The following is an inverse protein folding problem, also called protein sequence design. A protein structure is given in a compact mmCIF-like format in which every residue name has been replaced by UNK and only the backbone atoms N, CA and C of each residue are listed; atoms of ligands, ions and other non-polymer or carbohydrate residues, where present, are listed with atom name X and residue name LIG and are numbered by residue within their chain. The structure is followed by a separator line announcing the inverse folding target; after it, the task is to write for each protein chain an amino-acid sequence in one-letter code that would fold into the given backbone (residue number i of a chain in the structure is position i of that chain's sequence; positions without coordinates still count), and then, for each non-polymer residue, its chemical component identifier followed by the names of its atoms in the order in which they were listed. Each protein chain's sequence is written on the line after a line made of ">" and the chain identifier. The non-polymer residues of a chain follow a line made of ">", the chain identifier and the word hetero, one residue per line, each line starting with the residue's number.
data_IF_275158624524
#
_entry.id   IF_275158624524
#
_cell.length_a   1.000
_cell.length_b   1.000
_cell.length_c   1.000
_cell.angle_alpha   90.00
_cell.angle_beta   90.00
_cell.angle_gamma   90.00
#
_symmetry.space_group_name_H-M   'P 1'
#
loop_
_entity.id
_entity.type
_entity.pdbx_description
1 polymer ?
#
# COMPACT_ATOMS: atom_id res chain seq x y z
N UNK A 1 -15.92 26.52 -6.34
CA UNK A 1 -15.66 28.02 -5.80
C UNK A 1 -16.27 27.88 -4.72
N UNK A 2 -17.46 27.33 -4.59
CA UNK A 2 -18.41 27.84 -2.93
C UNK A 2 -18.21 27.03 -1.68
N UNK A 3 -17.16 25.96 -2.11
CA UNK A 3 -16.04 25.42 -0.99
C UNK A 3 -15.37 25.85 -0.69
N UNK A 4 -14.39 26.67 -1.60
CA UNK A 4 -13.42 27.73 -1.28
C UNK A 4 -13.99 29.31 -0.14
N UNK A 5 -15.49 29.73 -0.68
CA UNK A 5 -15.55 30.74 -0.51
C UNK A 5 -16.35 30.77 1.13
N UNK A 6 -16.95 29.25 1.19
CA UNK A 6 -17.21 28.87 2.80
C UNK A 6 -15.98 28.20 4.09
N UNK A 7 -14.95 28.44 3.40
CA UNK A 7 -13.96 27.35 4.50
C UNK A 7 -12.84 29.12 4.61
N UNK A 8 -13.39 30.27 3.88
CA UNK A 8 -13.11 31.76 4.05
C UNK A 8 -13.77 32.31 5.39
N UNK A 9 -15.19 32.03 5.33
CA UNK A 9 -16.16 32.28 6.06
C UNK A 9 -15.25 32.09 7.52
N UNK A 10 -15.17 31.12 7.66
CA UNK A 10 -14.93 30.05 8.99
C UNK A 10 -13.99 30.49 9.95
N UNK A 11 -12.77 30.99 9.16
CA UNK A 11 -11.70 31.59 10.20
C UNK A 11 -10.41 30.59 10.26
N UNK A 12 -10.60 29.02 9.30
CA UNK A 12 -9.85 28.26 9.26
C UNK A 12 -8.89 28.25 8.52
N UNK A 13 -7.53 28.88 8.26
CA UNK A 13 -6.89 29.08 7.06
C UNK A 13 -6.44 27.19 6.59
N UNK A 14 -6.47 26.22 7.85
CA UNK A 14 -5.54 24.86 7.23
C UNK A 14 -7.24 24.42 6.04
N UNK A 15 -8.07 24.69 6.38
CA UNK A 15 -9.10 24.09 5.83
C UNK A 15 -9.12 24.58 4.34
N UNK A 16 -9.35 25.93 4.14
CA UNK A 16 -8.89 27.02 3.00
C UNK A 16 -7.56 26.44 1.78
N UNK A 17 -6.66 25.92 2.68
CA UNK A 17 -5.03 25.52 1.95
C UNK A 17 -5.09 24.05 1.57
N UNK A 18 -5.72 23.41 2.44
CA UNK A 18 -6.31 21.96 1.78
C UNK A 18 -6.79 21.76 0.72
N UNK A 19 -8.13 22.50 0.89
CA UNK A 19 -9.42 22.93 -0.18
C UNK A 19 -8.60 23.42 -1.48
N UNK A 20 -7.67 24.24 -1.68
CA UNK A 20 -6.95 24.82 -2.40
C UNK A 20 -5.68 23.95 -2.83
N UNK A 21 -4.98 23.06 -2.21
CA UNK A 21 -4.71 21.84 -2.71
C UNK A 21 -4.86 20.94 -3.48
N UNK A 22 -6.02 20.44 -2.86
CA UNK A 22 -7.21 19.66 -3.41
C UNK A 22 -7.59 19.89 -4.87
N UNK A 23 -7.91 21.23 -5.30
CA UNK A 23 -8.50 21.84 -6.33
C UNK A 23 -7.45 21.85 -7.31
N UNK A 24 -6.39 21.94 -7.07
CA UNK A 24 -4.79 22.25 -7.72
C UNK A 24 -4.46 20.70 -8.50
N UNK A 25 -4.32 19.76 -7.65
CA UNK A 25 -3.87 18.49 -7.96
C UNK A 25 -5.25 17.83 -8.56
N UNK A 26 -6.39 17.93 -8.56
CA UNK A 26 -7.63 17.41 -9.56
C UNK A 26 -7.08 17.99 -10.77
N UNK A 27 -6.55 19.50 -10.94
CA UNK A 27 -6.49 20.34 -12.41
C UNK A 27 -5.52 19.39 -12.92
N UNK A 28 -4.05 19.17 -12.48
CA UNK A 28 -2.78 18.51 -13.15
C UNK A 28 -3.05 16.88 -13.26
N UNK A 29 -4.28 16.16 -12.58
CA UNK A 29 -4.74 14.74 -12.74
C UNK A 29 -3.68 14.35 -11.85
N UNK A 30 -3.09 14.63 -10.72
CA UNK A 30 -1.95 14.21 -9.62
C UNK A 30 -2.56 13.30 -8.71
N UNK A 31 -2.78 12.00 -8.88
CA UNK A 31 -3.96 10.95 -7.56
C UNK A 31 -3.45 11.21 -6.74
N UNK A 32 -2.01 11.06 -6.29
CA UNK A 32 -1.03 11.04 -5.17
C UNK A 32 -1.31 12.63 -4.61
N UNK A 33 -1.56 13.62 -5.06
CA UNK A 33 -1.73 15.23 -4.34
C UNK A 33 -3.30 15.85 -3.83
N UNK A 34 -3.95 14.29 -4.48
CA UNK A 34 -5.35 14.40 -4.41
C UNK A 34 -5.92 13.39 -3.13
N UNK A 35 -5.12 12.45 -3.44
CA UNK A 35 -5.07 11.73 -2.14
C UNK A 35 -4.70 11.85 -0.32
N UNK A 36 -3.85 12.75 -1.22
CA UNK A 36 -2.86 13.40 0.51
C UNK A 36 -3.95 14.75 0.56
N UNK A 37 -4.53 15.62 0.01
CA UNK A 37 -5.19 16.75 -0.12
C UNK A 37 -6.64 16.39 0.96
N UNK A 38 -7.37 15.17 0.26
CA UNK A 38 -8.38 14.58 0.83
C UNK A 38 -8.53 13.97 2.33
N UNK A 39 -7.04 13.52 2.00
CA UNK A 39 -6.93 13.09 3.87
C UNK A 39 -6.48 13.93 4.91
N UNK A 40 -6.16 14.94 4.35
CA UNK A 40 -5.75 16.17 5.36
C UNK A 40 -7.55 16.95 5.86
N UNK A 41 -8.04 16.62 4.39
CA UNK A 41 -9.70 17.88 4.61
C UNK A 41 -10.40 16.86 5.48
N UNK A 42 -10.11 15.28 5.55
CA UNK A 42 -11.01 14.18 6.55
C UNK A 42 -10.64 14.95 7.88
N UNK A 43 -9.68 14.60 8.40
CA UNK A 43 -8.92 14.93 9.78
C UNK A 43 -9.50 16.48 10.34
N UNK A 44 -9.20 17.41 9.24
CA UNK A 44 -9.73 18.78 9.75
C UNK A 44 -11.18 18.73 9.59
N UNK A 45 -11.88 18.24 8.58
CA UNK A 45 -13.55 18.69 8.85
C UNK A 45 -14.29 17.50 9.79
N UNK A 46 -12.74 16.58 10.58
CA UNK A 46 -14.13 15.59 11.18
C UNK A 46 -13.29 15.94 13.12
N UNK A 47 -12.91 17.02 13.38
CA UNK A 47 -13.15 17.18 14.34
C UNK A 47 -14.21 17.62 15.72
N UNK A 48 -15.11 16.82 16.33
CA UNK A 48 -15.84 16.75 17.21
C UNK A 48 -15.30 17.49 18.15
N UNK A 49 -15.94 18.45 18.84
CA UNK A 49 -16.48 19.66 19.88
C UNK A 49 -15.94 18.61 21.24
N UNK A 50 -15.13 19.01 22.15
CA UNK A 50 -14.76 17.97 23.15
C UNK A 50 -15.34 17.94 24.20
N UNK A 51 -15.80 16.42 24.04
CA UNK A 51 -16.98 15.67 24.92
C UNK A 51 -16.07 15.31 26.41
N UNK A 52 -16.35 15.22 27.62
CA UNK A 52 -15.48 15.02 28.35
C UNK A 52 -14.73 13.62 28.73
N UNK A 53 -13.88 13.09 29.03
CA UNK A 53 -12.87 12.32 28.84
C UNK A 53 -13.55 10.87 29.43
N UNK A 54 -13.85 10.00 28.86
CA UNK A 54 -13.91 8.71 29.49
C UNK A 54 -12.63 8.14 30.16
N UNK A 55 -12.55 7.69 31.44
CA UNK A 55 -11.84 7.04 32.24
C UNK A 55 -10.95 6.05 31.72
N UNK A 56 -9.49 6.03 31.94
CA UNK A 56 -8.64 4.96 31.35
C UNK A 56 -9.12 3.97 32.30
N UNK A 57 -9.45 2.47 31.35
CA UNK A 57 -9.78 1.25 31.66
C UNK A 57 -9.15 0.45 30.53
N UNK A 58 -8.23 -0.33 30.30
CA UNK A 58 -8.45 -1.34 29.84
C UNK A 58 -9.04 -1.51 28.08
N UNK A 59 -8.93 -1.26 27.41
CA UNK A 59 -9.72 -0.98 25.87
C UNK A 59 -8.41 -1.14 24.98
N UNK A 60 -6.93 -0.73 25.05
CA UNK A 60 -6.42 -0.73 23.97
C UNK A 60 -5.82 -1.71 23.41
N UNK A 61 -5.64 -2.70 24.75
CA UNK A 61 -4.82 -4.16 23.98
C UNK A 61 -5.87 -4.44 22.79
N UNK A 62 -6.90 -4.27 23.26
CA UNK A 62 -7.82 -5.62 22.56
C UNK A 62 -7.78 -4.92 21.06
N UNK A 63 -7.80 -3.70 20.62
CA UNK A 63 -8.37 -3.26 19.39
C UNK A 63 -7.14 -3.14 18.60
N UNK A 64 -5.71 -3.52 18.74
CA UNK A 64 -4.53 -2.89 18.12
C UNK A 64 -4.51 -4.91 17.70
N UNK A 65 -4.50 -5.55 18.89
CA UNK A 65 -4.27 -7.32 18.23
C UNK A 65 -5.61 -7.83 17.35
N UNK A 66 -6.91 -7.16 17.54
CA UNK A 66 -8.28 -7.48 16.73
C UNK A 66 -7.82 -6.90 15.09
N UNK A 67 -7.17 -5.83 15.08
CA UNK A 67 -6.61 -5.00 13.95
C UNK A 67 -5.79 -5.52 13.20
N UNK A 68 -4.32 -6.41 13.69
CA UNK A 68 -3.86 -7.22 13.38
C UNK A 68 -4.29 -8.19 12.85
N UNK A 69 -5.06 -8.81 13.53
CA UNK A 69 -5.99 -10.94 12.88
C UNK A 69 -6.40 -9.92 12.12
N UNK A 70 -6.97 -9.02 11.80
CA UNK A 70 -7.90 -8.31 10.36
C UNK A 70 -7.13 -8.39 9.49
N UNK A 71 -6.22 -7.57 9.72
CA UNK A 71 -4.63 -7.81 8.67
C UNK A 71 -4.31 -8.63 8.29
N UNK A 72 -3.84 -9.91 9.11
CA UNK A 72 -3.56 -11.41 8.72
C UNK A 72 -4.76 -12.34 7.63
N UNK A 73 -5.81 -11.98 7.91
CA UNK A 73 -6.68 -12.82 7.30
C UNK A 73 -6.74 -12.21 5.79
N UNK A 74 -6.78 -10.55 5.91
CA UNK A 74 -6.82 -10.11 4.11
C UNK A 74 -5.71 -10.32 3.41
N UNK A 75 -4.34 -10.08 4.20
CA UNK A 75 -3.43 -10.29 3.34
C UNK A 75 -2.94 -11.69 2.99
N UNK A 76 -3.47 -12.70 3.70
CA UNK A 76 -3.54 -13.85 3.02
C UNK A 76 -4.29 -13.78 1.95
N UNK A 77 -5.94 -13.81 1.71
CA UNK A 77 -6.04 -13.80 0.55
C UNK A 77 -6.10 -12.79 -0.35
N UNK A 78 -5.20 -11.63 -0.12
CA UNK A 78 -4.60 -10.60 -1.30
C UNK A 78 -3.36 -11.73 -1.86
N UNK A 79 -2.65 -12.59 -0.63
CA UNK A 79 -1.33 -12.97 -1.31
C UNK A 79 -1.97 -14.24 -2.25
N UNK A 80 -2.76 -14.73 -2.09
CA UNK A 80 -3.72 -15.76 -2.85
C UNK A 80 -4.40 -15.19 -4.13
N UNK A 81 -4.81 -14.07 -4.14
CA UNK A 81 -5.14 -13.31 -5.55
C UNK A 81 -3.90 -12.93 -5.91
N UNK A 82 -2.71 -12.43 -6.11
CA UNK A 82 -1.83 -12.29 -6.46
C UNK A 82 -1.25 -13.32 -7.04
N UNK A 83 -1.18 -14.40 -6.46
CA UNK A 83 -0.80 -15.32 -7.02
C UNK A 83 -1.15 -16.30 -7.99
N UNK A 84 -2.74 -15.94 -8.05
CA UNK A 84 -3.74 -17.00 -9.18
C UNK A 84 -3.70 -15.12 -10.46
N UNK A 85 -3.11 -14.36 -10.14
CA UNK A 85 -2.85 -13.39 -11.20
C UNK A 85 -1.71 -13.75 -12.03
N UNK A 86 -0.43 -14.04 -11.15
CA UNK A 86 0.52 -14.08 -12.10
C UNK A 86 0.50 -15.71 -12.85
N UNK A 87 -0.38 -16.49 -12.26
CA UNK A 87 -0.40 -17.78 -12.87
C UNK A 87 -1.55 -17.67 -14.38
N UNK A 88 -2.32 -16.93 -14.20
CA UNK A 88 -3.06 -16.21 -15.40
C UNK A 88 -1.85 -15.29 -16.40
N UNK A 89 -1.40 -14.27 -15.34
CA UNK A 89 0.54 -14.04 -16.81
C UNK A 89 0.95 -14.75 -17.02
N UNK A 90 1.20 -16.01 -16.84
CA UNK A 90 1.82 -17.16 -17.18
C UNK A 90 1.34 -17.75 -18.41
N UNK A 91 -0.50 -17.46 -18.38
CA UNK A 91 -0.79 -17.84 -19.78
C UNK A 91 -1.00 -17.19 -20.88
N UNK A 92 -1.10 -15.11 -20.16
CA UNK A 92 -1.38 -14.53 -21.21
C UNK A 92 -0.65 -13.55 -20.52
N UNK A 93 0.35 -13.12 -20.76
CA UNK A 93 1.43 -12.02 -20.69
C UNK A 93 0.74 -10.90 -20.72
N UNK A 94 0.17 -10.57 -21.80
CA UNK A 94 -0.38 -9.41 -22.41
C UNK A 94 -1.91 -8.91 -21.74
N UNK A 95 -2.06 -9.43 -20.73
CA UNK A 95 -3.69 -9.77 -19.75
C UNK A 95 -3.36 -8.37 -18.92
N UNK A 96 -4.32 -7.26 -19.64
CA UNK A 96 -3.77 -5.96 -18.25
C UNK A 96 -4.94 -5.97 -17.17
N UNK A 97 -6.00 -7.00 -17.45
CA UNK A 97 -6.99 -7.18 -16.21
C UNK A 97 -5.86 -7.90 -15.23
N UNK A 98 -5.32 -9.10 -15.23
CA UNK A 98 -4.70 -9.67 -14.45
C UNK A 98 -3.06 -8.75 -14.27
N UNK A 99 -2.76 -7.66 -14.75
CA UNK A 99 -1.70 -6.83 -14.21
C UNK A 99 -2.46 -6.23 -13.57
N UNK A 100 -3.27 -5.68 -13.54
CA UNK A 100 -4.11 -5.10 -12.96
C UNK A 100 -4.56 -5.43 -11.02
N UNK A 101 -4.88 -6.79 -11.92
CA UNK A 101 -5.11 -7.38 -9.99
C UNK A 101 -4.22 -7.50 -9.26
N UNK A 102 -2.81 -8.02 -9.57
CA UNK A 102 -1.27 -7.92 -9.74
C UNK A 102 -0.63 -6.74 -8.55
N UNK A 103 -0.86 -5.58 -9.49
CA UNK A 103 -0.79 -4.32 -9.00
C UNK A 103 -1.98 -4.01 -7.80
N UNK A 104 -3.07 -4.32 -7.93
CA UNK A 104 -4.15 -3.62 -6.87
C UNK A 104 -3.87 -4.58 -5.35
N UNK A 105 -2.96 -6.18 -5.73
CA UNK A 105 -3.10 -6.53 -4.67
C UNK A 105 -1.56 -6.62 -3.64
N UNK A 106 -0.87 -5.73 -4.55
CA UNK A 106 -0.02 -4.87 -3.86
C UNK A 106 -0.04 -3.48 -3.33
N UNK A 107 -0.77 -3.01 -3.75
CA UNK A 107 -1.69 -1.56 -3.05
C UNK A 107 -2.52 -2.04 -2.28
N UNK A 108 -2.89 -3.43 -1.87
CA UNK A 108 -3.74 -3.31 -0.70
C UNK A 108 -2.64 -3.97 0.49
N UNK A 109 -1.80 -4.75 0.44
CA UNK A 109 -1.06 -5.05 1.11
C UNK A 109 -0.24 -3.94 1.82
N UNK A 110 -0.24 -3.00 0.65
CA UNK A 110 0.57 -1.48 1.33
C UNK A 110 -0.35 -0.80 2.11
N UNK A 111 -1.52 -0.74 2.09
CA UNK A 111 -2.81 0.09 3.03
C UNK A 111 -3.04 -0.34 4.15
N UNK A 112 -3.12 -1.63 3.96
CA UNK A 112 -3.80 -2.49 5.44
C UNK A 112 -2.35 -2.47 5.73
N UNK A 113 -1.38 -3.40 5.82
CA UNK A 113 -0.12 -2.80 6.60
C UNK A 113 0.32 -1.92 7.16
N UNK A 114 -0.28 -0.28 6.36
CA UNK A 114 0.29 1.17 7.34
C UNK A 114 -0.87 0.85 8.01
N UNK A 115 -2.18 0.51 8.36
CA UNK A 115 -3.19 0.66 9.30
C UNK A 115 -2.66 0.14 10.90
N UNK A 116 -1.79 -0.96 11.01
CA UNK A 116 -1.66 -1.44 11.63
C UNK A 116 -0.11 -1.69 11.89
N UNK A 117 0.48 -0.25 11.76
CA UNK A 117 1.66 -0.22 11.66
C UNK A 117 2.87 -0.70 11.55
N UNK A 118 2.74 -1.63 10.26
CA UNK A 118 3.82 -2.50 9.79
C UNK A 118 4.37 -1.88 8.71
N UNK A 119 5.33 -0.77 9.38
CA UNK A 119 6.32 0.49 8.39
C UNK A 119 6.95 -0.38 6.51
N UNK A 120 8.14 -1.79 7.28
CA UNK A 120 8.93 -2.13 6.23
C UNK A 120 8.15 -2.95 5.34
N UNK A 121 6.93 -3.76 5.86
CA UNK A 121 5.82 -4.60 5.20
C UNK A 121 5.52 -3.43 3.88
N UNK A 122 4.45 -2.59 4.25
CA UNK A 122 4.02 -1.56 3.26
C UNK A 122 4.88 -1.16 2.56
N UNK A 123 6.43 -0.49 3.05
CA UNK A 123 7.43 -0.12 1.80
C UNK A 123 7.71 -1.22 0.60
N UNK A 124 8.25 -2.41 1.23
CA UNK A 124 8.42 -3.25 0.92
C UNK A 124 6.88 -3.82 -0.66
N UNK A 125 5.62 -3.59 0.16
CA UNK A 125 4.48 -3.71 -1.11
C UNK A 125 4.13 -2.34 -1.80
N UNK A 126 4.93 -1.39 -1.59
CA UNK A 126 5.03 0.08 -2.48
C UNK A 126 5.89 -0.21 -3.68
N UNK A 127 7.11 -0.92 -3.19
CA UNK A 127 8.17 -0.79 -3.96
C UNK A 127 7.78 -1.70 -5.36
N UNK A 128 7.14 -2.97 -5.27
CA UNK A 128 6.62 -3.62 -5.98
C UNK A 128 5.56 -3.35 -6.51
N UNK A 129 4.39 -2.52 -6.03
CA UNK A 129 3.55 -1.57 -6.56
C UNK A 129 3.63 -0.60 -7.94
N UNK A 130 4.95 0.33 -7.49
CA UNK A 130 5.40 1.26 -8.10
C UNK A 130 6.36 0.33 -9.76
N UNK A 131 6.69 -0.98 -9.56
CA UNK A 131 6.73 -1.50 -10.53
C UNK A 131 6.06 -2.23 -11.44
N UNK A 132 5.25 -2.67 -10.83
CA UNK A 132 4.09 -2.99 -11.98
C UNK A 132 2.80 -1.70 -12.37
N UNK A 133 3.15 -0.40 -11.57
CA UNK A 133 2.60 0.69 -12.29
C UNK A 133 3.33 1.14 -13.46
N UNK A 134 4.53 1.25 -13.83
CA UNK A 134 5.50 1.33 -14.41
C UNK A 134 5.52 0.35 -15.63
N UNK A 135 4.88 -0.69 -15.58
CA UNK A 135 4.97 -1.52 -16.70
C UNK A 135 3.40 -1.54 -17.59
N UNK A 136 2.15 -1.18 -16.51
CA UNK A 136 1.20 -0.87 -16.93
C UNK A 136 1.40 0.35 -17.70
N UNK A 137 1.88 1.69 -16.99
CA UNK A 137 1.39 3.06 -18.29
C UNK A 137 1.98 2.24 -19.15
N UNK A 138 3.45 1.64 -19.75
CA UNK A 138 3.37 1.38 -20.83
C UNK A 138 2.74 0.09 -21.57
N UNK A 139 1.73 -0.38 -20.73
CA UNK A 139 0.62 -1.50 -21.77
C UNK A 139 1.79 -2.53 -22.09
N UNK A 140 2.97 -3.29 -21.33
CA UNK A 140 3.56 -3.52 -22.03
C UNK A 140 3.17 -5.37 -21.31
N UNK A 141 3.60 -6.43 -22.39
CA UNK A 141 3.37 -7.96 -21.68
C UNK A 141 4.27 -8.32 -20.93
N UNK A 142 4.05 -8.55 -19.38
CA UNK A 142 4.07 -8.97 -18.40
C UNK A 142 5.92 -9.66 -19.24
N UNK A 143 7.57 -9.47 -18.61
CA UNK A 143 7.83 -10.75 -18.61
C UNK A 143 8.58 -11.07 -17.74
N UNK A 144 9.04 -12.83 -17.80
CA UNK A 144 9.32 -13.56 -17.09
C UNK A 144 10.54 -13.13 -15.89
N UNK A 145 10.79 -12.60 -16.02
CA UNK A 145 11.35 -11.79 -14.94
C UNK A 145 10.64 -10.99 -13.94
N UNK A 146 9.82 -10.14 -14.83
CA UNK A 146 8.96 -9.87 -13.64
C UNK A 146 7.77 -10.29 -13.38
N UNK A 147 7.52 -11.30 -13.93
CA UNK A 147 6.77 -12.34 -13.62
C UNK A 147 7.08 -13.18 -12.53
N UNK A 148 8.42 -13.95 -12.58
CA UNK A 148 9.39 -14.32 -11.36
C UNK A 148 9.56 -13.85 -9.90
N UNK A 149 9.97 -12.22 -10.35
CA UNK A 149 10.32 -11.27 -9.43
C UNK A 149 8.44 -11.18 -8.25
N UNK A 150 7.84 -11.04 -9.26
CA UNK A 150 6.23 -10.76 -8.45
C UNK A 150 6.13 -12.36 -7.68
N UNK A 151 6.32 -13.56 -8.39
CA UNK A 151 5.75 -14.62 -7.47
C UNK A 151 7.00 -14.59 -6.42
N UNK A 152 8.20 -14.38 -6.11
CA UNK A 152 9.13 -14.45 -5.26
C UNK A 152 8.60 -13.84 -4.20
N UNK A 153 8.19 -12.12 -4.45
CA UNK A 153 7.59 -11.46 -3.65
C UNK A 153 6.19 -11.61 -2.92
N UNK A 154 5.47 -12.40 -3.75
CA UNK A 154 4.18 -12.85 -3.23
C UNK A 154 4.65 -14.32 -2.20
N UNK A 155 5.34 -14.92 -2.67
CA UNK A 155 5.68 -16.09 -1.44
C UNK A 155 6.81 -15.41 -0.39
N UNK A 156 7.22 -14.06 -0.54
CA UNK A 156 8.03 -13.65 0.77
C UNK A 156 7.10 -13.03 1.25
N UNK A 157 5.76 -12.12 0.97
CA UNK A 157 4.63 -11.74 1.52
C UNK A 157 3.88 -12.45 2.73
N UNK A 158 3.99 -13.66 2.23
CA UNK A 158 2.66 -14.71 2.40
C UNK A 158 3.85 -15.23 3.70
N UNK A 159 5.20 -15.60 3.53
CA UNK A 159 5.55 -16.37 4.80
C UNK A 159 6.19 -14.75 5.72
N UNK A 160 5.62 -13.49 5.31
CA UNK A 160 6.56 -12.52 6.47
C UNK A 160 4.80 -12.32 7.42
N UNK A 161 3.58 -12.62 6.89
CA UNK A 161 2.46 -12.73 7.17
C UNK A 161 2.35 -13.83 8.12
N UNK A 162 3.20 -15.02 8.07
CA UNK A 162 2.79 -16.30 9.23
C UNK A 162 4.08 -15.90 10.07
N UNK A 163 5.15 -15.32 9.88
CA UNK A 163 6.13 -14.73 10.86
C UNK A 163 5.35 -13.59 12.07
N UNK A 164 4.73 -12.76 11.35
CA UNK A 164 4.08 -12.04 12.04
C UNK A 164 2.86 -12.43 12.74
N UNK A 165 2.56 -13.55 12.33
CA UNK A 165 1.08 -14.54 13.27
C UNK A 165 1.77 -14.98 14.29
N UNK A 166 3.07 -15.25 13.74
CA UNK A 166 3.72 -16.14 15.62
C UNK A 166 4.99 -15.26 16.33
N UNK A 167 4.63 -13.74 15.60
CA UNK A 167 5.79 -12.71 16.59
C UNK A 167 7.25 -12.89 16.22
N UNK A 168 7.19 -13.57 15.15
CA UNK A 168 8.62 -13.76 14.48
C UNK A 168 9.25 -13.22 13.59
N UNK A 169 8.97 -12.02 12.86
CA UNK A 169 9.18 -11.22 12.09
C UNK A 169 10.43 -10.20 12.02
N UNK A 170 11.02 -10.24 13.02
CA UNK A 170 12.42 -9.50 13.36
C UNK A 170 12.98 -9.55 12.37
N UNK A 171 13.00 -10.54 11.18
CA UNK A 171 14.46 -10.95 9.98
C UNK A 171 14.19 -9.70 8.87
N UNK A 172 12.42 -9.34 9.15
CA UNK A 172 12.08 -8.89 7.22
C UNK A 172 12.65 -7.36 7.57
N UNK A 173 12.84 -7.07 6.04
CA UNK A 173 13.27 -5.99 5.67
C UNK A 173 12.44 -5.51 4.25
N UNK A 174 12.41 -4.34 4.24
CA UNK A 174 11.57 -4.17 2.76
C UNK A 174 12.89 -3.71 1.55
N UNK A 175 14.20 -3.52 2.16
CA UNK A 175 15.32 -3.57 1.50
C UNK A 175 15.41 -4.14 0.25
N UNK A 176 15.29 -5.42 0.25
CA UNK A 176 14.86 -6.55 -0.75
C UNK A 176 14.55 -6.28 -2.06
N UNK A 177 13.21 -5.86 -1.36
CA UNK A 177 12.05 -5.97 -2.50
C UNK A 177 12.30 -4.72 -3.35
N UNK A 178 12.56 -3.52 -2.43
CA UNK A 178 13.05 -2.39 -3.51
C UNK A 178 14.18 -2.53 -4.02
N UNK A 179 15.20 -3.22 -3.60
CA UNK A 179 16.23 -3.30 -5.10
C UNK A 179 16.03 -4.05 -5.85
N UNK A 180 15.73 -5.28 -5.37
CA UNK A 180 14.68 -6.17 -7.10
C UNK A 180 14.20 -5.19 -7.79
N UNK A 181 12.80 -4.66 -7.15
CA UNK A 181 11.72 -3.75 -7.79
C UNK A 181 12.47 -2.67 -8.80
N UNK A 182 13.56 -1.82 -7.96
CA UNK A 182 14.19 -0.97 -8.85
C UNK A 182 15.07 -1.66 -10.01
N UNK A 183 15.99 -2.21 -9.53
CA UNK A 183 16.64 -2.88 -10.48
C UNK A 183 16.12 -2.97 -11.99
N UNK A 184 15.15 -3.86 -11.56
CA UNK A 184 14.30 -4.41 -12.50
C UNK A 184 13.41 -3.16 -13.37
N UNK A 185 13.08 -2.40 -12.38
CA UNK A 185 12.56 -1.51 -13.40
C UNK A 185 13.06 -0.11 -13.97
N UNK A 186 14.50 0.37 -13.04
CA UNK A 186 15.31 1.26 -13.67
C UNK A 186 16.18 0.49 -14.88
N UNK A 187 16.43 -0.23 -14.43
CA UNK A 187 17.97 -0.85 -15.33
C UNK A 187 17.30 -2.23 -15.76
N UNK A 188 16.56 -2.28 -15.73
CA UNK A 188 16.02 -4.03 -17.00
C UNK A 188 16.55 -5.29 -16.03
N UNK A 189 17.17 -5.23 -15.09
CA UNK A 189 18.42 -6.17 -14.06
C UNK A 189 17.28 -7.08 -13.71
N UNK A 190 17.19 -8.28 -13.63
CA UNK A 190 16.59 -9.29 -12.39
C UNK A 190 17.49 -9.34 -11.16
N UNK A 191 16.90 -8.59 -10.06
CA UNK A 191 17.52 -9.31 -8.31
C UNK A 191 17.02 -10.56 -8.36
N UNK A 192 16.87 -11.53 -7.58
CA UNK A 192 16.54 -12.73 -6.83
C UNK A 192 16.55 -11.81 -5.33
N UNK A 193 15.07 -11.96 -5.15
CA UNK A 193 14.79 -11.63 -4.11
C UNK A 193 15.44 -12.77 -3.03
N UNK A 194 16.34 -12.20 -2.07
CA UNK A 194 16.90 -13.08 -1.31
C UNK A 194 16.59 -12.56 0.47
N UNK A 195 15.31 -13.67 0.88
CA UNK A 195 15.18 -13.39 2.19
C UNK A 195 16.03 -13.94 3.09
N UNK A 196 16.70 -12.56 4.09
CA UNK A 196 17.73 -13.46 5.01
C UNK A 196 16.96 -14.51 5.91
N UNK A 197 16.68 -15.78 5.34
CA UNK A 197 15.94 -16.53 6.77
C UNK A 197 17.27 -16.69 7.05
N UNK A 198 17.51 -15.90 8.46
CA UNK A 198 18.76 -16.69 9.48
C UNK A 198 17.94 -17.77 10.39
N UNK A 199 18.34 -18.86 9.95
CA UNK A 199 18.92 -20.29 10.49
C UNK A 199 19.17 -20.36 11.90
#
# INVERSE_FOLDING_TARGET
>A
DQIAANAALDDRPALADAAHRAAKAARQQDDVGLNDALEILHVVAGAPAPMPAPSETDASFSDDDDLLDIFLEEAREVVQTGGDAIEGLAAAPGDLEQQTTLRRAFHTLKGSSRMVGLTEFGEAAWSMEQLLNAWLSEQKPVTDDLRSLASEAMLGFGAWVEDIATKSDGGWASAPFRTAADALRLEGVRVPLEFGLVD
#
